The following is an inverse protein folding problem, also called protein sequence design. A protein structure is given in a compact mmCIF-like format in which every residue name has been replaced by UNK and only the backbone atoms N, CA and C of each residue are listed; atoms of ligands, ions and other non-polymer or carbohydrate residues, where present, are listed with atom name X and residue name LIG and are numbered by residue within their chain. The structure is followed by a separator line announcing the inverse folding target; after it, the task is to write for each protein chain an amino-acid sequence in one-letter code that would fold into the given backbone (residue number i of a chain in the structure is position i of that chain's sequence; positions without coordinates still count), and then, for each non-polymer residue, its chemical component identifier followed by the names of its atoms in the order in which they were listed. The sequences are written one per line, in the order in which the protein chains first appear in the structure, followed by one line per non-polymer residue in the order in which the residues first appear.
data_IF_357888127631
#
_entry.id   IF_357888127631
#
_cell.length_a   1.000
_cell.length_b   1.000
_cell.length_c   1.000
_cell.angle_alpha   90.00
_cell.angle_beta   90.00
_cell.angle_gamma   90.00
#
_symmetry.space_group_name_H-M   'P 1'
#
loop_
_entity.id
_entity.type
_entity.pdbx_description
1 polymer ?
#
# COMPACT_ATOMS: atom_id res chain seq x y z
N UNK A 1 0.83 -9.86 -12.03
CA UNK A 1 0.59 -10.31 -13.45
C UNK A 1 0.51 -11.35 -14.01
N UNK A 2 0.53 -12.98 -13.45
CA UNK A 2 0.90 -14.07 -14.25
C UNK A 2 -1.52 -13.79 -14.42
N UNK A 3 -2.02 -13.69 -12.88
CA UNK A 3 -3.48 -14.12 -12.13
C UNK A 3 -4.36 -12.99 -13.72
N UNK A 4 -3.41 -11.68 -13.72
CA UNK A 4 -4.07 -10.83 -14.74
C UNK A 4 -3.87 -10.86 -16.50
N UNK A 5 -2.92 -11.75 -16.36
CA UNK A 5 -2.54 -12.48 -17.73
C UNK A 5 -3.37 -13.47 -18.20
N UNK A 6 -3.17 -14.48 -17.22
CA UNK A 6 -3.95 -15.99 -17.60
C UNK A 6 -5.27 -16.23 -17.49
N UNK A 7 -6.10 -15.79 -16.52
CA UNK A 7 -6.93 -15.74 -16.29
C UNK A 7 -8.19 -14.63 -16.91
N UNK A 8 -9.35 -15.72 -16.76
CA UNK A 8 -10.58 -15.17 -18.18
C UNK A 8 -11.88 -14.56 -16.92
N UNK A 9 -11.59 -14.96 -15.54
CA UNK A 9 -12.63 -14.86 -14.69
C UNK A 9 -12.43 -13.60 -14.23
N UNK A 10 -10.94 -13.30 -13.87
CA UNK A 10 -10.15 -12.15 -12.85
C UNK A 10 -10.08 -11.11 -14.11
N UNK A 11 -10.72 -10.51 -15.00
CA UNK A 11 -10.98 -9.46 -16.16
C UNK A 11 -11.67 -8.23 -15.79
N UNK A 12 -12.37 -8.11 -14.54
CA UNK A 12 -13.00 -6.88 -13.96
C UNK A 12 -13.00 -6.93 -12.49
N UNK A 13 -13.97 -6.74 -11.70
CA UNK A 13 -14.28 -6.52 -9.88
C UNK A 13 -13.44 -7.66 -9.51
N UNK A 14 -13.44 -8.46 -9.52
CA UNK A 14 -12.53 -10.02 -8.68
C UNK A 14 -11.23 -9.18 -8.55
N UNK A 15 -10.65 -8.67 -9.81
CA UNK A 15 -8.94 -8.19 -9.94
C UNK A 15 -9.08 -6.95 -8.51
N UNK A 16 -10.02 -5.99 -8.59
CA UNK A 16 -10.51 -5.12 -7.80
C UNK A 16 -10.72 -5.04 -6.42
N UNK A 17 -11.47 -5.92 -5.83
CA UNK A 17 -11.64 -6.68 -4.96
C UNK A 17 -10.55 -7.22 -4.62
N UNK A 18 -9.24 -8.42 -4.92
CA UNK A 18 -8.07 -8.76 -4.89
C UNK A 18 -7.55 -7.46 -4.17
N UNK A 19 -7.02 -6.43 -5.18
CA UNK A 19 -6.67 -5.60 -4.91
C UNK A 19 -6.45 -5.00 -3.78
N UNK A 20 -7.92 -4.89 -3.15
CA UNK A 20 -8.36 -4.44 -2.23
C UNK A 20 -7.85 -4.35 -0.91
N UNK A 21 -8.04 -6.25 -1.17
CA UNK A 21 -7.35 -7.02 0.12
C UNK A 21 -6.26 -7.07 0.02
N UNK A 22 -5.10 -7.22 -0.43
CA UNK A 22 -3.96 -6.60 -0.35
C UNK A 22 -3.40 -5.36 0.21
N UNK A 23 -4.30 -3.99 -0.38
CA UNK A 23 -4.27 -3.14 0.11
C UNK A 23 -4.23 -3.06 2.03
N UNK A 24 -5.51 -3.54 2.15
CA UNK A 24 -6.23 -3.61 3.31
C UNK A 24 -4.93 -4.50 4.15
N UNK A 25 -4.36 -5.29 3.93
CA UNK A 25 -3.61 -6.77 4.81
C UNK A 25 -2.09 -5.91 5.17
N UNK A 26 -1.62 -4.59 3.83
CA UNK A 26 -0.15 -4.56 3.99
C UNK A 26 -0.90 -3.14 4.75
N UNK A 27 -1.47 -2.06 4.96
CA UNK A 27 -2.08 -1.36 5.74
C UNK A 27 -2.25 -2.06 6.96
N UNK A 28 -3.36 -3.35 7.32
CA UNK A 28 -3.03 -3.82 8.87
C UNK A 28 -1.84 -4.09 9.50
N UNK A 29 -0.82 -4.61 8.46
CA UNK A 29 0.35 -4.92 9.15
C UNK A 29 1.19 -4.05 9.50
N UNK A 30 0.88 -2.38 8.46
CA UNK A 30 1.57 -1.34 9.50
C UNK A 30 1.36 -0.77 10.59
N UNK A 31 -0.29 -0.47 10.69
CA UNK A 31 -0.97 -0.32 11.52
C UNK A 31 -0.37 -1.14 12.97
N UNK A 32 -0.60 -2.81 12.77
CA UNK A 32 -0.65 -3.54 13.68
C UNK A 32 1.29 -3.21 14.34
N UNK A 33 2.01 -3.11 13.43
CA UNK A 33 3.25 -3.14 13.70
C UNK A 33 3.84 -1.20 14.47
N UNK A 34 2.99 -0.19 14.03
CA UNK A 34 3.29 0.85 14.29
C UNK A 34 1.69 1.41 15.57
N UNK A 35 1.94 1.05 16.47
CA UNK A 35 1.30 1.14 17.71
C UNK A 35 1.67 2.48 18.26
N UNK A 36 1.03 3.16 17.68
CA UNK A 36 1.44 4.94 18.16
C UNK A 36 1.47 4.94 19.28
N UNK A 37 0.96 4.25 20.58
CA UNK A 37 1.19 4.72 21.68
C UNK A 37 2.42 4.17 22.28
N UNK A 38 2.83 3.19 21.88
CA UNK A 38 4.26 2.44 21.75
C UNK A 38 5.41 3.51 21.34
N UNK A 39 5.61 4.02 20.25
CA UNK A 39 6.16 4.78 19.75
C UNK A 39 6.70 5.97 20.42
N UNK A 40 5.87 6.47 21.23
CA UNK A 40 6.88 7.85 22.17
C UNK A 40 7.27 7.19 23.03
N UNK A 41 7.72 5.92 23.26
CA UNK A 41 8.13 5.29 24.77
C UNK A 41 9.42 4.66 24.14
N UNK A 42 9.45 4.15 23.00
CA UNK A 42 10.64 3.99 22.49
C UNK A 42 11.75 4.76 22.37
N UNK A 43 12.87 4.43 22.02
CA UNK A 43 13.96 5.35 21.90
C UNK A 43 14.12 6.32 20.61
N UNK A 44 14.48 7.18 20.61
CA UNK A 44 13.79 8.16 19.33
C UNK A 44 14.42 7.86 18.00
N UNK A 45 15.86 7.26 18.32
CA UNK A 45 16.03 6.19 16.91
C UNK A 45 15.77 5.19 16.47
N UNK A 46 15.36 4.37 17.34
CA UNK A 46 14.30 3.21 17.04
C UNK A 46 12.67 3.66 16.13
N UNK A 47 12.25 4.55 17.13
CA UNK A 47 10.97 5.37 16.70
C UNK A 47 11.26 5.71 15.04
N UNK A 48 11.85 6.31 14.65
CA UNK A 48 11.89 6.95 13.53
C UNK A 48 12.55 6.04 12.33
N UNK A 49 13.38 4.64 12.63
CA UNK A 49 13.71 3.76 11.77
C UNK A 49 12.50 2.75 11.66
N UNK A 50 11.77 2.80 12.49
CA UNK A 50 10.49 1.74 12.52
C UNK A 50 9.37 2.76 11.63
N UNK A 51 8.74 4.00 12.16
CA UNK A 51 8.01 5.12 10.92
C UNK A 51 8.56 4.64 9.25
N UNK A 52 10.00 5.19 9.45
CA UNK A 52 10.56 4.83 7.85
C UNK A 52 10.49 3.98 7.28
N UNK A 53 10.56 2.76 8.09
CA UNK A 53 9.63 1.34 7.36
C UNK A 53 8.48 0.97 7.23
N UNK A 54 7.57 1.83 7.68
CA UNK A 54 6.24 2.01 7.49
C UNK A 54 5.87 2.90 5.81
N UNK A 55 6.54 4.31 6.56
CA UNK A 55 6.17 4.55 4.86
C UNK A 55 6.92 4.23 3.66
N UNK A 56 8.13 3.61 4.07
CA UNK A 56 8.68 2.49 3.09
C UNK A 56 7.75 1.39 2.39
N UNK A 57 6.74 0.83 3.25
CA UNK A 57 6.38 -0.58 2.86
C UNK A 57 5.20 -0.04 2.10
N UNK A 58 4.55 1.35 2.51
CA UNK A 58 3.09 1.73 1.99
C UNK A 58 3.43 2.73 0.47
N UNK A 59 4.60 3.85 0.66
CA UNK A 59 4.94 3.96 -0.73
C UNK A 59 5.35 2.47 -1.84
N UNK A 60 6.38 1.58 -1.14
CA UNK A 60 6.86 0.73 -2.65
C UNK A 60 5.30 -0.29 -3.09
N UNK A 61 4.31 -0.12 -2.30
CA UNK A 61 3.03 -0.74 -2.60
C UNK A 61 2.42 0.19 -3.79
N UNK A 62 2.29 1.67 -3.46
CA UNK A 62 1.84 1.94 -4.45
C UNK A 62 2.97 2.11 -6.21
N UNK A 63 4.19 2.10 -5.14
CA UNK A 63 4.78 2.19 -6.71
C UNK A 63 4.76 0.87 -7.62
N UNK A 64 4.76 -0.39 -6.80
CA UNK A 64 4.76 -1.86 -7.16
C UNK A 64 3.94 -1.82 -7.93
N UNK A 65 2.28 -1.31 -7.52
CA UNK A 65 1.20 -1.61 -8.11
C UNK A 65 1.14 -0.73 -9.65
N UNK A 66 1.32 0.28 -9.66
CA UNK A 66 1.52 1.11 -10.65
C UNK A 66 2.89 0.47 -11.74
N UNK A 67 3.94 0.13 -11.41
CA UNK A 67 5.13 -0.51 -12.29
C UNK A 67 4.14 -1.38 -12.60
N UNK A 68 3.42 -2.54 -12.10
CA UNK A 68 2.94 -3.43 -12.83
C UNK A 68 1.93 -3.13 -13.80
N UNK A 69 1.13 -2.26 -13.33
CA UNK A 69 -0.22 -1.99 -13.95
C UNK A 69 0.29 -1.54 -15.54
N UNK A 70 0.94 -0.74 -15.55
CA UNK A 70 1.79 -0.25 -16.66
C UNK A 70 2.46 -1.21 -17.91
N UNK A 71 3.06 -2.27 -17.10
CA UNK A 71 3.40 -3.38 -17.82
C UNK A 71 2.52 -4.25 -18.33
N UNK A 72 1.46 -4.30 -17.87
CA UNK A 72 0.10 -5.35 -17.86
C UNK A 72 -0.72 -4.32 -18.84
N UNK A 73 -1.17 -3.30 -19.35
CA UNK A 73 -1.53 -2.36 -19.72
C UNK A 73 -0.66 -2.05 -21.35
N UNK A 74 0.51 -2.01 -21.40
CA UNK A 74 1.39 -2.53 -22.41
C UNK A 74 0.88 -3.60 -23.44
N UNK A 75 0.19 -4.44 -22.86
CA UNK A 75 -0.39 -5.46 -23.71
C UNK A 75 -1.72 -5.18 -23.84
N UNK A 76 -2.79 -6.59 -24.39
CA UNK A 76 -3.97 -6.39 -24.49
C UNK A 76 -4.85 -5.72 -23.46
N UNK A 77 -4.67 -6.03 -22.05
CA UNK A 77 -4.83 -5.59 -20.52
C UNK A 77 -5.18 -4.45 -20.37
N UNK A 78 -6.55 -3.77 -20.41
CA UNK A 78 -6.40 -2.67 -19.67
C UNK A 78 -7.34 -2.93 -17.85
N UNK A 79 -6.87 -2.05 -17.25
CA UNK A 79 -7.63 -1.62 -16.21
C UNK A 79 -8.83 -0.34 -15.97
N UNK A 80 -10.02 -1.09 -15.43
CA UNK A 80 -10.64 -0.29 -16.17
C UNK A 80 -11.10 0.65 -14.59
N UNK A 81 -10.60 0.78 -14.02
CA UNK A 81 -11.25 1.80 -12.35
C UNK A 81 -9.81 2.41 -11.88
N UNK A 82 -10.72 3.57 -11.32
CA UNK A 82 -10.13 4.56 -10.99
C UNK A 82 -9.34 3.92 -9.34
N UNK A 83 -7.84 3.99 -9.03
CA UNK A 83 -7.51 3.79 -8.13
C UNK A 83 -7.40 4.46 -6.65
N UNK A 84 -8.06 5.54 -6.78
CA UNK A 84 -8.19 6.52 -5.63
C UNK A 84 -8.82 5.56 -4.47
N UNK A 85 -9.46 5.02 -4.62
CA UNK A 85 -10.23 4.12 -3.69
C UNK A 85 -9.15 3.03 -2.59
N UNK A 86 -8.33 2.54 -3.83
CA UNK A 86 -7.50 1.11 -3.33
C UNK A 86 -6.65 1.87 -2.83
N UNK A 87 -6.23 3.23 -2.90
CA UNK A 87 -5.05 3.91 -2.21
C UNK A 87 -5.28 4.94 -0.92
N UNK A 88 -6.52 4.84 -0.82
CA UNK A 88 -6.66 5.96 0.57
C UNK A 88 -6.58 5.58 1.37
N UNK A 89 -6.83 4.35 1.79
CA UNK A 89 -6.26 4.36 3.43
C UNK A 89 -4.75 4.33 3.13
N UNK A 90 -4.46 3.14 2.63
CA UNK A 90 -2.65 3.34 2.68
C UNK A 90 -1.97 4.74 2.63
N UNK A 91 -2.79 5.84 1.57
CA UNK A 91 -2.26 6.93 1.37
C UNK A 91 -2.25 7.88 3.10
N UNK A 92 -3.75 7.41 3.57
CA UNK A 92 -3.77 8.47 4.65
C UNK A 92 -2.94 7.85 5.64
N UNK A 93 -2.60 6.61 6.24
CA UNK A 93 -1.81 5.93 7.00
C UNK A 93 -0.08 7.07 6.75
N UNK A 94 0.44 6.81 5.31
CA UNK A 94 1.52 7.18 5.04
C UNK A 94 1.48 9.13 5.38
N UNK A 95 0.34 9.53 5.28
CA UNK A 95 0.49 11.30 5.91
C UNK A 95 0.65 11.12 7.48
N UNK A 96 -0.16 9.83 8.01
CA UNK A 96 0.14 9.94 9.46
C UNK A 96 1.41 9.52 9.65
N UNK A 97 2.12 9.32 9.22
CA UNK A 97 3.19 8.60 9.89
C UNK A 97 4.43 9.45 9.20
N UNK A 98 3.96 10.25 8.44
CA UNK A 98 5.20 11.77 7.89
C UNK A 98 5.31 12.73 9.03
N UNK A 99 3.67 13.05 9.39
CA UNK A 99 3.29 13.80 10.39
C UNK A 99 3.82 13.69 11.75
N UNK A 100 4.01 12.38 11.75
CA UNK A 100 4.42 11.26 13.57
C UNK A 100 5.69 11.60 13.30
N UNK A 101 6.66 11.55 12.10
CA UNK A 101 7.98 12.02 12.06
C UNK A 101 8.71 13.11 12.30
N UNK A 102 7.68 14.36 11.99
CA UNK A 102 7.91 15.97 12.11
C UNK A 102 7.58 16.18 13.56
N UNK A 103 6.98 15.02 14.05
CA UNK A 103 6.65 15.64 15.68
C UNK A 103 7.74 14.81 16.94
N UNK A 104 8.55 13.97 16.18
CA UNK A 104 9.43 12.86 16.86
C UNK A 104 10.70 13.59 17.07
#
# INVERSE_FOLDING_TARGET
KLVWTISRHYKGDEMLNLMQCIANEIADKVEGQIQVSQIFKMPLEESIDLIDKGIRVLEKWYETFHATKKEVENGEAHWPYDNKKLFERTRYITKVLKNLKEAA
#
